data_IF_481142293575
#
_entry.id   IF_481142293575
#
_cell.length_a   1.000
_cell.length_b   1.000
_cell.length_c   1.000
_cell.angle_alpha   90.00
_cell.angle_beta   90.00
_cell.angle_gamma   90.00
#
_symmetry.space_group_name_H-M   'P 1'
#
loop_
_entity.id
_entity.type
_entity.pdbx_description
1 polymer ?
#
# COMPACT_ATOMS: atom_id res chain seq x y z
N UNK A 1 -33.39 17.01 -21.51
CA UNK A 1 -33.41 17.22 -20.37
C UNK A 1 -32.44 18.03 -20.10
N UNK A 2 -32.33 19.41 -19.47
CA UNK A 2 -31.76 20.75 -19.53
C UNK A 2 -31.44 20.76 -17.87
N UNK A 3 -30.10 20.95 -18.08
CA UNK A 3 -29.19 21.42 -16.43
C UNK A 3 -29.90 22.75 -16.35
N UNK A 4 -30.38 22.72 -14.83
CA UNK A 4 -30.75 24.01 -14.48
C UNK A 4 -29.17 24.90 -14.16
N UNK A 5 -29.14 26.13 -13.70
CA UNK A 5 -27.89 26.37 -13.80
C UNK A 5 -28.07 26.90 -12.12
N UNK A 6 -27.19 26.20 -11.30
CA UNK A 6 -27.05 26.37 -9.81
C UNK A 6 -26.47 27.70 -9.50
N UNK A 7 -26.89 28.14 -8.90
CA UNK A 7 -27.42 29.83 -8.60
C UNK A 7 -26.08 29.58 -6.88
N UNK A 8 -25.12 29.99 -7.06
CA UNK A 8 -24.45 30.21 -5.94
C UNK A 8 -23.40 28.96 -5.63
N UNK A 9 -21.99 29.45 -6.27
CA UNK A 9 -21.12 28.71 -5.48
C UNK A 9 -21.05 28.61 -4.22
N UNK A 10 -21.59 27.93 -3.52
CA UNK A 10 -21.12 27.57 -2.16
C UNK A 10 -19.58 26.95 -2.45
N UNK A 11 -18.61 27.77 -1.55
CA UNK A 11 -17.07 26.95 -1.80
C UNK A 11 -17.19 26.26 -0.75
N UNK A 12 -16.96 25.20 -1.33
CA UNK A 12 -17.28 23.57 -0.16
C UNK A 12 -15.90 24.08 0.49
N UNK A 13 -16.13 23.72 2.25
CA UNK A 13 -14.97 24.07 3.37
C UNK A 13 -13.69 23.16 2.64
N UNK A 14 -12.53 23.89 2.87
CA UNK A 14 -11.73 23.07 3.09
C UNK A 14 -10.88 21.65 3.23
N UNK A 15 -12.60 21.07 4.41
CA UNK A 15 -12.85 20.26 5.16
C UNK A 15 -13.01 19.34 3.93
N UNK A 16 -13.62 19.36 2.58
CA UNK A 16 -14.12 18.41 1.56
C UNK A 16 -13.03 18.09 0.85
N UNK A 17 -11.58 18.54 0.83
CA UNK A 17 -10.74 17.99 0.45
C UNK A 17 -9.42 17.63 1.42
N UNK A 18 -9.19 16.67 0.26
CA UNK A 18 -8.06 15.74 0.79
C UNK A 18 -6.63 16.41 -0.39
N UNK A 19 -5.36 16.03 0.48
CA UNK A 19 -4.34 16.27 -0.50
C UNK A 19 -3.37 15.04 -0.17
N UNK A 20 -2.76 14.42 -1.29
CA UNK A 20 -1.66 13.81 -1.83
C UNK A 20 -0.82 14.02 -2.42
N UNK A 21 0.47 13.46 -1.78
CA UNK A 21 1.67 13.35 -2.60
C UNK A 21 1.36 12.21 -3.75
N UNK A 22 1.79 12.18 -4.79
CA UNK A 22 1.80 11.29 -5.85
C UNK A 22 2.82 10.53 -5.75
N UNK A 23 3.06 9.29 -5.92
CA UNK A 23 4.13 7.95 -6.32
C UNK A 23 3.54 7.40 -6.94
N UNK A 24 4.33 7.37 -8.44
CA UNK A 24 3.91 6.59 -9.52
C UNK A 24 2.94 6.72 -10.30
N UNK A 25 2.20 7.49 -10.06
CA UNK A 25 1.00 7.85 -10.65
C UNK A 25 -0.43 7.46 -9.56
N UNK A 26 -0.26 7.07 -8.11
CA UNK A 26 -0.73 7.12 -7.14
C UNK A 26 -0.67 7.69 -5.32
N UNK A 27 -1.85 7.79 -5.32
CA UNK A 27 -1.60 8.84 -3.77
C UNK A 27 -0.55 7.87 -2.29
N UNK A 28 0.16 8.52 -2.20
CA UNK A 28 1.21 8.58 -1.54
C UNK A 28 1.22 8.84 -0.09
N UNK A 29 2.07 9.45 0.45
CA UNK A 29 1.58 10.40 1.40
C UNK A 29 0.43 11.49 1.73
N UNK A 30 -0.49 11.28 2.47
CA UNK A 30 -1.66 12.14 3.39
C UNK A 30 -1.14 13.96 3.85
N UNK A 31 -1.41 14.85 3.21
CA UNK A 31 -1.05 16.28 3.76
C UNK A 31 -2.81 16.68 4.58
N UNK A 32 -2.37 15.54 6.13
CA UNK A 32 -3.21 16.40 6.95
C UNK A 32 -3.93 17.46 7.37
N UNK A 33 -3.03 18.29 7.13
CA UNK A 33 -2.97 20.08 8.15
C UNK A 33 -3.21 21.02 6.99
N UNK A 34 -4.89 20.73 6.64
CA UNK A 34 -4.92 22.25 5.76
C UNK A 34 -4.48 23.81 6.69
N UNK A 35 -3.86 24.24 7.50
CA UNK A 35 -3.30 25.27 7.61
C UNK A 35 -1.72 25.45 7.81
N UNK A 36 -0.78 23.91 7.34
CA UNK A 36 0.37 23.74 7.37
C UNK A 36 0.94 23.88 5.67
N UNK A 37 1.55 25.04 5.67
CA UNK A 37 2.58 25.47 5.28
C UNK A 37 3.19 24.16 4.03
N UNK A 38 3.01 24.08 2.76
CA UNK A 38 3.94 22.82 2.13
C UNK A 38 5.60 23.12 2.43
N UNK A 39 5.86 24.15 2.41
CA UNK A 39 7.80 24.13 2.99
C UNK A 39 7.99 23.03 4.11
N UNK A 40 6.46 22.95 5.58
CA UNK A 40 7.04 22.18 6.27
C UNK A 40 6.80 20.95 6.22
N UNK A 41 6.34 20.33 4.86
CA UNK A 41 5.95 18.83 4.44
C UNK A 41 7.66 18.04 4.10
N UNK A 42 8.40 18.85 4.06
CA UNK A 42 10.15 18.69 3.30
C UNK A 42 9.42 18.02 1.77
N UNK A 43 8.44 18.31 0.91
CA UNK A 43 8.39 17.89 -0.36
C UNK A 43 9.61 17.80 -0.90
N UNK A 44 10.00 16.97 -1.50
CA UNK A 44 10.88 17.12 -3.05
C UNK A 44 10.74 18.18 -3.97
N UNK A 45 12.03 18.60 -4.60
CA UNK A 45 11.62 19.51 -5.57
C UNK A 45 11.04 18.96 -6.99
N UNK A 46 10.39 17.98 -6.87
CA UNK A 46 9.59 17.54 -8.10
C UNK A 46 8.17 16.82 -7.66
N UNK A 47 7.41 16.71 -6.23
CA UNK A 47 6.82 16.24 -5.59
C UNK A 47 5.75 16.54 -6.44
N UNK A 48 4.99 16.28 -7.21
CA UNK A 48 2.92 15.94 -7.81
C UNK A 48 2.28 15.83 -6.09
N UNK A 49 1.46 16.55 -6.32
CA UNK A 49 0.04 16.73 -5.02
C UNK A 49 -1.05 16.99 -6.20
N UNK A 50 -1.73 15.59 -5.45
CA UNK A 50 -3.04 15.41 -5.81
C UNK A 50 -4.45 16.14 -4.85
N UNK A 51 -4.94 16.61 -5.06
CA UNK A 51 -6.80 16.93 -4.65
C UNK A 51 -7.36 15.99 -4.52
N UNK A 52 -8.21 15.40 -3.65
CA UNK A 52 -9.25 14.47 -3.86
C UNK A 52 -10.12 14.73 -3.08
N UNK A 53 -11.72 15.07 -3.99
CA UNK A 53 -12.61 15.75 -3.50
C UNK A 53 -13.32 14.60 -2.67
N UNK A 54 -13.94 14.74 -1.63
CA UNK A 54 -14.57 14.09 -0.89
C UNK A 54 -15.86 14.42 -1.04
N UNK A 55 -16.94 13.58 -0.52
CA UNK A 55 -18.45 13.25 -0.51
C UNK A 55 -19.14 14.27 1.01
N UNK A 56 -18.44 13.88 2.13
CA UNK A 56 -18.45 14.57 3.16
C UNK A 56 -17.11 15.11 4.04
N UNK A 57 -17.44 16.38 5.02
CA UNK A 57 -16.64 17.08 5.50
C UNK A 57 -15.54 15.88 6.10
N UNK A 58 -14.03 16.14 6.69
CA UNK A 58 -12.91 15.40 6.94
C UNK A 58 -12.16 15.89 7.88
N UNK A 59 -12.70 15.69 9.12
CA UNK A 59 -11.58 16.08 10.21
C UNK A 59 -10.69 15.48 10.87
N UNK A 60 -9.59 15.15 9.98
CA UNK A 60 -8.35 13.65 10.60
C UNK A 60 -7.75 13.91 11.95
N UNK A 61 -7.25 13.12 12.88
CA UNK A 61 -6.74 13.39 14.52
C UNK A 61 -5.27 12.58 13.42
N UNK A 62 -4.28 13.31 14.32
CA UNK A 62 -3.13 13.18 13.72
C UNK A 62 -2.78 11.34 14.16
N UNK A 63 -3.37 10.43 15.00
CA UNK A 63 -3.20 9.15 14.95
C UNK A 63 -4.47 8.55 14.21
N UNK A 64 -5.18 8.96 13.68
CA UNK A 64 -6.07 8.58 12.81
C UNK A 64 -5.35 7.81 11.63
N UNK A 65 -6.01 6.94 10.49
CA UNK A 65 -5.01 6.31 9.13
C UNK A 65 -6.24 6.17 8.27
N UNK A 66 -6.34 6.65 7.40
CA UNK A 66 -7.25 6.30 5.92
C UNK A 66 -6.48 5.23 5.28
N UNK A 67 -7.07 4.23 5.34
CA UNK A 67 -6.88 2.96 4.30
C UNK A 67 -7.72 3.02 3.33
N UNK A 68 -7.61 2.64 1.95
CA UNK A 68 -8.22 2.48 1.20
C UNK A 68 -8.91 0.90 1.14
N UNK A 69 -10.41 0.66 1.42
CA UNK A 69 -11.09 -0.69 1.60
C UNK A 69 -11.74 -0.83 0.08
N UNK A 70 -11.33 -2.07 0.19
CA UNK A 70 -12.12 -3.28 -0.87
C UNK A 70 -12.65 -4.25 -0.57
N UNK A 71 -13.91 -4.25 -0.75
CA UNK A 71 -14.48 -5.86 -0.30
C UNK A 71 -14.64 -6.69 -1.58
N UNK A 72 -14.34 -8.16 -0.83
CA UNK A 72 -14.42 -9.22 -2.19
C UNK A 72 -16.02 -9.19 -2.51
N UNK A 73 -16.14 -9.00 -3.74
CA UNK A 73 -16.98 -9.68 -4.48
C UNK A 73 -17.34 -11.24 -3.94
N UNK A 74 -18.97 -11.84 -3.81
CA UNK A 74 -18.94 -13.08 -3.43
C UNK A 74 -18.74 -14.06 -5.14
N UNK A 75 -18.16 -14.84 -5.26
CA UNK A 75 -18.26 -15.83 -5.97
C UNK A 75 -17.35 -15.45 -7.62
N UNK A 76 -16.35 -14.04 -7.20
CA UNK A 76 -15.68 -13.61 -7.82
C UNK A 76 -14.41 -13.32 -7.24
N UNK A 77 -13.63 -13.47 -8.57
CA UNK A 77 -12.07 -13.11 -8.50
C UNK A 77 -11.96 -11.24 -8.29
N UNK A 78 -12.84 -10.86 -7.63
CA UNK A 78 -12.97 -9.15 -7.92
C UNK A 78 -13.38 -8.39 -6.62
N UNK A 79 -12.67 -6.83 -6.83
CA UNK A 79 -13.54 -6.08 -5.52
C UNK A 79 -14.58 -5.06 -5.82
N UNK A 80 -15.48 -5.13 -4.88
CA UNK A 80 -16.28 -3.93 -4.86
C UNK A 80 -15.19 -2.47 -5.08
N UNK A 81 -15.82 -1.40 -5.49
CA UNK A 81 -15.46 -0.20 -5.50
C UNK A 81 -14.30 0.41 -3.86
N UNK A 82 -13.46 1.04 -4.40
CA UNK A 82 -12.58 1.06 -3.04
C UNK A 82 -13.23 2.32 -1.97
N UNK A 83 -13.41 2.45 -0.83
CA UNK A 83 -14.40 3.28 0.16
C UNK A 83 -12.85 3.50 0.92
N UNK A 84 -13.21 4.36 1.58
CA UNK A 84 -11.68 4.75 2.66
C UNK A 84 -12.89 5.03 4.61
N UNK A 85 -11.63 4.38 4.92
CA UNK A 85 -11.78 3.67 6.18
C UNK A 85 -10.98 4.39 7.08
N UNK A 86 -11.44 5.28 8.01
CA UNK A 86 -10.46 6.35 8.95
C UNK A 86 -10.63 4.71 10.40
N UNK A 87 -9.58 4.65 10.36
CA UNK A 87 -8.74 3.69 11.33
C UNK A 87 -7.90 4.98 12.76
N UNK A 88 -8.69 4.80 13.99
CA UNK A 88 -7.76 5.64 15.08
C UNK A 88 -6.81 4.23 15.07
N UNK A 89 -5.78 4.36 15.53
CA UNK A 89 -4.57 3.88 15.50
C UNK A 89 -3.72 4.42 17.18
N UNK A 90 -4.56 4.97 17.77
CA UNK A 90 -4.34 5.55 19.37
C UNK A 90 -3.83 4.14 19.89
N UNK A 91 -5.15 3.13 19.66
CA UNK A 91 -5.52 1.88 20.65
C UNK A 91 -4.25 0.72 19.80
N UNK A 92 -2.94 1.36 19.24
CA UNK A 92 -1.76 0.86 18.36
C UNK A 92 -2.16 0.27 16.93
N UNK A 93 -0.57 0.06 16.71
CA UNK A 93 -1.05 -0.19 14.77
C UNK A 93 -0.98 -1.63 14.84
N UNK A 94 -1.69 -2.94 15.61
CA UNK A 94 -2.03 -4.12 15.63
C UNK A 94 -2.97 -4.27 14.66
N UNK A 95 -2.91 -5.79 14.60
CA UNK A 95 -3.47 -6.76 13.23
C UNK A 95 -5.28 -7.14 13.79
N UNK A 96 -5.23 -6.82 15.23
CA UNK A 96 -6.44 -7.02 16.01
C UNK A 96 -7.08 -5.69 15.86
N UNK A 97 -6.26 -4.20 16.37
CA UNK A 97 -7.23 -3.35 16.62
C UNK A 97 -7.70 -3.13 15.04
N UNK A 98 -6.72 -3.20 13.69
CA UNK A 98 -7.31 -2.68 12.57
C UNK A 98 -8.82 -3.71 11.88
N UNK A 99 -8.48 -5.29 12.62
CA UNK A 99 -10.16 -6.15 12.50
C UNK A 99 -11.19 -5.71 13.06
N UNK A 100 -10.87 -5.46 14.20
CA UNK A 100 -11.93 -5.01 14.98
C UNK A 100 -12.67 -3.58 14.33
N UNK A 101 -11.55 -2.56 13.57
CA UNK A 101 -12.53 -1.43 13.14
C UNK A 101 -12.75 -2.00 11.97
N UNK A 102 -12.06 -2.91 10.94
CA UNK A 102 -12.79 -3.25 9.91
C UNK A 102 -13.99 -3.97 9.91
N UNK A 103 -14.57 -4.90 11.50
CA UNK A 103 -15.30 -6.15 11.39
C UNK A 103 -16.50 -4.65 11.46
N UNK A 104 -16.31 -3.78 12.41
CA UNK A 104 -17.51 -2.45 12.89
C UNK A 104 -17.85 -1.85 11.46
N UNK A 105 -16.84 -1.51 10.22
CA UNK A 105 -17.04 -0.80 9.17
C UNK A 105 -17.92 -1.69 8.39
N UNK A 106 -17.60 -3.28 8.05
CA UNK A 106 -18.33 -3.66 7.42
C UNK A 106 -20.20 -4.09 8.02
N UNK A 107 -19.96 -3.82 9.30
CA UNK A 107 -21.20 -4.68 10.10
C UNK A 107 -20.97 -6.13 10.65
N UNK A 108 -19.23 -6.55 10.31
CA UNK A 108 -18.93 -8.34 10.24
C UNK A 108 -18.93 -8.45 11.35
N UNK A 109 -18.90 -10.01 12.50
CA UNK A 109 -18.68 -10.46 12.80
C UNK A 109 -17.03 -10.34 13.15
N UNK A 110 -15.94 -10.44 14.00
CA UNK A 110 -14.70 -10.17 13.88
C UNK A 110 -14.19 -11.46 13.39
N UNK A 111 -14.67 -12.70 13.80
CA UNK A 111 -13.82 -13.76 13.22
C UNK A 111 -14.58 -14.39 11.91
N UNK A 112 -15.05 -13.73 11.26
CA UNK A 112 -15.66 -13.65 10.16
C UNK A 112 -15.17 -12.86 8.93
N UNK A 113 -14.21 -12.27 9.40
CA UNK A 113 -13.75 -11.71 8.19
C UNK A 113 -12.00 -11.44 7.81
N UNK A 114 -11.10 -11.97 6.99
CA UNK A 114 -9.96 -11.61 6.73
C UNK A 114 -9.67 -10.31 5.91
N UNK A 115 -8.30 -10.09 6.07
CA UNK A 115 -7.71 -8.65 5.59
C UNK A 115 -6.46 -8.91 5.04
N UNK A 116 -6.26 -8.32 3.46
CA UNK A 116 -4.89 -8.46 3.41
C UNK A 116 -4.63 -7.19 2.16
N UNK A 117 -3.45 -7.37 3.04
CA UNK A 117 -2.54 -5.21 1.84
C UNK A 117 -2.46 -5.80 0.80
N UNK A 118 -2.67 -4.65 -0.35
CA UNK A 118 -2.16 -4.79 -1.69
C UNK A 118 -1.03 -4.15 -1.61
N UNK A 119 0.01 -4.86 -2.50
CA UNK A 119 1.64 -3.85 -2.78
C UNK A 119 1.25 -4.00 -4.73
N UNK A 120 1.02 -3.23 -5.10
CA UNK A 120 0.58 -2.34 -6.26
C UNK A 120 1.78 -2.86 -7.19
N UNK A 121 3.04 -2.88 -6.85
CA UNK A 121 4.15 -2.53 -7.45
C UNK A 121 4.52 -3.80 -8.09
N UNK A 122 3.79 -5.16 -7.36
CA UNK A 122 3.89 -6.38 -7.67
C UNK A 122 2.82 -7.34 -7.90
N UNK A 123 1.68 -6.67 -7.77
CA UNK A 123 0.41 -7.32 -7.98
C UNK A 123 0.29 -8.47 -7.05
N UNK A 124 0.55 -8.14 -5.87
CA UNK A 124 0.60 -9.36 -4.76
C UNK A 124 -0.48 -8.98 -3.53
N UNK A 125 -1.25 -9.91 -3.27
CA UNK A 125 -1.82 -9.61 -1.70
C UNK A 125 -1.42 -10.02 -1.11
N UNK A 126 -1.08 -9.66 0.48
CA UNK A 126 -0.53 -10.12 1.93
C UNK A 126 -1.54 -9.73 2.71
N UNK A 127 -1.74 -11.67 2.87
CA UNK A 127 -2.73 -11.51 4.34
C UNK A 127 -2.54 -10.96 5.89
N UNK A 128 -2.90 -10.27 6.18
CA UNK A 128 -3.00 -9.76 7.53
C UNK A 128 -3.34 -10.80 8.35
N UNK A 129 -2.56 -11.63 9.24
CA UNK A 129 -2.48 -12.47 10.48
C UNK A 129 -2.82 -11.77 11.68
N UNK A 130 -3.67 -12.13 12.25
CA UNK A 130 -3.16 -11.79 13.62
C UNK A 130 -3.26 -13.23 14.28
N UNK A 131 -2.07 -12.64 15.03
CA UNK A 131 -1.36 -14.28 15.58
C UNK A 131 -2.28 -15.26 16.62
N UNK A 132 -3.54 -14.83 16.63
CA UNK A 132 -4.42 -15.10 17.64
C UNK A 132 -4.60 -16.57 17.52
N UNK A 133 -4.06 -17.12 16.19
CA UNK A 133 -5.42 -18.51 15.82
C UNK A 133 -4.41 -19.69 16.85
N UNK A 134 -2.90 -19.51 16.55
CA UNK A 134 -2.21 -20.41 17.70
C UNK A 134 -1.25 -20.00 18.55
N UNK A 135 -2.23 -20.62 19.79
CA UNK A 135 -1.70 -20.99 21.04
C UNK A 135 -1.15 -22.61 20.91
N UNK A 136 -0.11 -23.10 20.27
CA UNK A 136 0.22 -23.76 20.09
C UNK A 136 1.73 -23.65 20.23
N UNK A 137 2.51 -23.52 21.47
CA UNK A 137 3.80 -24.14 22.18
C UNK A 137 4.68 -23.96 21.25
N UNK A 138 5.43 -22.86 21.05
CA UNK A 138 7.11 -22.84 20.99
C UNK A 138 7.34 -21.06 20.91
N UNK A 139 9.00 -20.95 22.07
CA UNK A 139 9.27 -19.75 22.50
C UNK A 139 10.23 -19.48 21.17
N UNK A 140 9.24 -18.57 20.20
CA UNK A 140 10.01 -18.12 19.44
C UNK A 140 9.12 -16.54 19.72
N UNK A 141 10.58 -15.55 20.02
CA UNK A 141 10.31 -14.03 20.15
C UNK A 141 9.12 -13.69 19.55
N UNK A 142 8.68 -12.96 20.54
CA UNK A 142 7.50 -11.84 20.85
C UNK A 142 7.77 -11.26 19.32
N UNK A 143 7.00 -11.33 18.21
CA UNK A 143 7.32 -10.74 17.11
C UNK A 143 6.52 -9.54 16.68
N UNK A 144 6.78 -8.42 16.79
CA UNK A 144 6.22 -7.36 16.89
C UNK A 144 4.58 -7.05 15.94
N UNK A 145 3.57 -7.15 16.18
CA UNK A 145 2.15 -6.97 16.18
C UNK A 145 1.87 -5.66 15.51
N UNK A 146 2.90 -4.85 15.12
CA UNK A 146 3.35 -3.52 14.58
C UNK A 146 3.10 -3.00 12.75
N UNK A 147 1.97 -3.00 12.98
CA UNK A 147 1.47 -3.27 11.14
C UNK A 147 2.32 -1.88 10.30
N UNK A 148 3.35 -0.99 10.94
CA UNK A 148 3.88 -0.05 10.72
C UNK A 148 5.18 -0.90 10.16
N UNK A 149 5.50 -1.86 10.62
CA UNK A 149 6.75 -2.57 10.50
C UNK A 149 6.90 -3.44 9.51
N UNK A 150 7.76 -4.45 8.77
CA UNK A 150 7.33 -5.42 8.16
C UNK A 150 6.71 -6.13 8.35
N UNK A 151 6.08 -7.06 7.53
CA UNK A 151 6.17 -6.84 6.24
C UNK A 151 5.33 -6.01 6.00
N UNK A 152 4.52 -5.46 6.70
CA UNK A 152 2.91 -4.62 5.95
C UNK A 152 3.84 -3.74 5.64
N UNK A 153 4.39 -3.08 6.37
CA UNK A 153 4.28 -1.16 6.27
C UNK A 153 3.08 -0.33 5.89
N UNK A 154 2.27 -0.60 6.82
CA UNK A 154 0.89 0.31 6.94
C UNK A 154 0.76 1.78 6.61
N UNK A 155 0.36 2.30 6.31
CA UNK A 155 0.47 4.27 6.28
C UNK A 155 -0.85 4.41 5.17
N UNK A 156 -0.86 5.77 4.88
CA UNK A 156 -1.68 6.14 4.91
C UNK A 156 -2.17 5.93 3.11
N UNK A 157 -3.29 5.71 2.58
CA UNK A 157 -3.72 5.35 1.18
C UNK A 157 -3.33 4.01 0.79
N UNK A 158 -2.92 3.09 1.95
CA UNK A 158 -2.80 1.86 1.35
C UNK A 158 -3.82 1.17 1.45
N UNK A 159 -4.33 -0.21 0.30
CA UNK A 159 -4.97 -0.65 0.19
C UNK A 159 -5.34 -1.75 0.45
N UNK A 160 -6.69 -1.80 1.41
CA UNK A 160 -7.12 -3.59 1.91
C UNK A 160 -8.09 -4.25 1.45
N UNK A 161 -7.68 -5.07 1.32
CA UNK A 161 -9.18 -6.28 0.61
C UNK A 161 -9.20 -6.35 1.98
N UNK A 162 -10.73 -6.75 1.99
CA UNK A 162 -11.58 -7.42 3.00
C UNK A 162 -12.70 -8.62 2.56
N UNK A 163 -12.49 -9.91 3.13
CA UNK A 163 -13.23 -10.75 2.52
C UNK A 163 -14.43 -10.97 3.96
N UNK A 164 -15.23 -11.85 2.90
CA UNK A 164 -16.61 -12.19 4.22
C UNK A 164 -16.36 -13.67 4.11
N UNK A 165 -16.08 -14.54 5.23
CA UNK A 165 -16.11 -15.56 5.78
C UNK A 165 -17.14 -16.70 6.08
N UNK A 166 -18.23 -15.52 5.84
CA UNK A 166 -19.50 -16.40 5.98
C UNK A 166 -20.19 -16.43 4.53
N UNK A 167 -19.54 -16.03 3.65
CA UNK A 167 -20.10 -16.24 2.11
C UNK A 167 -18.59 -16.93 1.30
N UNK A 168 -17.34 -16.88 1.82
CA UNK A 168 -16.56 -17.73 0.90
C UNK A 168 -15.54 -17.83 2.19
N UNK A 169 -14.66 -19.00 1.91
CA UNK A 169 -13.81 -19.85 2.92
C UNK A 169 -12.31 -19.69 2.03
N UNK A 170 -11.99 -18.63 1.01
CA UNK A 170 -10.93 -19.39 -0.17
C UNK A 170 -9.63 -18.18 0.59
N UNK A 171 -8.27 -18.73 0.58
CA UNK A 171 -6.97 -17.87 1.11
C UNK A 171 -6.87 -16.95 -0.41
N UNK A 172 -7.22 -17.51 -1.45
CA UNK A 172 -6.95 -16.05 -2.59
C UNK A 172 -7.41 -15.09 -2.81
N UNK A 173 -6.64 -14.21 -2.11
CA UNK A 173 -6.77 -12.21 -2.15
C UNK A 173 -6.65 -11.83 -3.60
N UNK A 174 -6.13 -12.66 -4.75
CA UNK A 174 -5.74 -11.79 -6.08
C UNK A 174 -6.52 -11.88 -6.63
N UNK A 175 -6.75 -11.24 -7.93
CA UNK A 175 -7.81 -10.95 -8.89
C UNK A 175 -7.32 -11.36 -10.26
N UNK A 176 -7.85 -11.16 -11.52
CA UNK A 176 -7.52 -11.87 -12.65
C UNK A 176 -6.86 -10.42 -13.15
N UNK A 177 -6.99 -9.14 -13.08
CA UNK A 177 -6.15 -8.36 -13.00
C UNK A 177 -4.69 -8.31 -12.22
N UNK A 178 -4.42 -8.73 -11.48
CA UNK A 178 -3.08 -9.33 -11.04
C UNK A 178 -2.59 -9.82 -11.47
N UNK A 179 -2.97 -10.87 -12.43
CA UNK A 179 -2.66 -12.24 -12.76
C UNK A 179 -1.62 -11.47 -14.35
N UNK A 180 -3.04 -11.09 -14.90
CA UNK A 180 -2.12 -9.89 -16.31
C UNK A 180 -1.26 -9.24 -15.61
N UNK A 181 -1.00 -9.00 -14.91
CA UNK A 181 0.03 -7.44 -14.26
C UNK A 181 1.42 -8.20 -13.74
N UNK A 182 0.82 -9.06 -13.42
CA UNK A 182 2.19 -10.28 -13.06
C UNK A 182 2.75 -10.81 -14.61
N UNK A 183 1.86 -11.02 -15.65
CA UNK A 183 2.76 -11.63 -17.10
C UNK A 183 3.27 -10.60 -17.57
N UNK A 184 2.41 -9.48 -17.60
CA UNK A 184 2.72 -7.99 -17.97
C UNK A 184 4.44 -7.85 -17.78
N UNK A 185 4.69 -7.65 -16.63
CA UNK A 185 6.10 -7.69 -15.54
C UNK A 185 6.77 -8.24 -16.26
N UNK A 186 6.48 -10.06 -16.11
CA UNK A 186 7.32 -11.24 -16.30
C UNK A 186 7.84 -11.00 -17.88
N UNK A 187 7.12 -10.66 -18.91
CA UNK A 187 7.26 -10.54 -20.05
C UNK A 187 8.62 -9.47 -20.75
N UNK A 188 7.97 -7.92 -19.84
CA UNK A 188 9.34 -6.86 -19.75
C UNK A 188 10.63 -7.67 -19.25
N UNK A 189 10.64 -8.32 -18.51
CA UNK A 189 11.83 -8.82 -17.58
C UNK A 189 12.72 -9.97 -18.81
N UNK A 190 11.89 -10.18 -19.23
CA UNK A 190 12.30 -11.68 -20.17
C UNK A 190 13.08 -10.51 -21.60
N UNK A 191 11.78 -9.40 -22.19
CA UNK A 191 12.67 -8.63 -23.24
C UNK A 191 13.54 -8.35 -22.79
N UNK A 192 14.06 -7.75 -21.91
CA UNK A 192 14.92 -6.94 -21.49
C UNK A 192 16.25 -8.18 -20.78
N UNK A 193 15.62 -9.10 -20.78
CA UNK A 193 17.11 -10.30 -20.73
C UNK A 193 17.54 -10.76 -22.22
N UNK A 194 16.47 -10.44 -23.15
CA UNK A 194 16.93 -10.84 -24.27
C UNK A 194 18.02 -10.04 -25.52
N UNK A 195 17.46 -8.68 -24.77
CA UNK A 195 18.32 -7.83 -25.43
C UNK A 195 19.47 -7.62 -24.49
N UNK A 196 19.91 -8.37 -23.24
CA UNK A 196 21.23 -8.27 -23.24
C UNK A 196 21.61 -10.02 -23.41
N UNK A 197 21.33 -10.64 -24.32
CA UNK A 197 21.68 -11.74 -24.48
C UNK A 197 22.19 -11.79 -26.20
N UNK A 198 21.72 -10.42 -26.54
CA UNK A 198 21.89 -10.37 -28.29
C UNK A 198 23.01 -9.69 -28.53
N UNK A 199 23.50 -8.85 -27.68
CA UNK A 199 25.12 -8.51 -27.99
C UNK A 199 26.28 -9.35 -28.09
N UNK A 200 25.76 -10.31 -29.59
CA UNK A 200 27.37 -10.58 -29.80
C UNK A 200 28.73 -9.73 -30.12
N UNK A 201 29.18 -9.09 -29.16
CA UNK A 201 30.06 -8.34 -29.78
C UNK A 201 31.22 -9.13 -29.89
N UNK A 202 32.33 -8.73 -31.28
CA UNK A 202 33.74 -9.87 -31.27
C UNK A 202 34.41 -9.48 -30.33
N UNK A 203 35.15 -11.21 -29.88
CA UNK A 203 36.24 -11.32 -29.39
C UNK A 203 37.35 -10.75 -29.57
N UNK A 204 37.42 -9.89 -28.13
CA UNK A 204 38.90 -8.94 -28.42
C UNK A 204 40.01 -9.60 -27.42
N UNK A 205 41.25 -9.95 -28.20
CA UNK A 205 42.00 -11.01 -26.65
C UNK A 205 42.61 -10.64 -25.51
N UNK A 206 42.32 -11.18 -24.09
CA UNK A 206 42.56 -10.77 -23.03
C UNK A 206 44.19 -10.51 -22.80
N UNK A 207 44.30 -9.48 -21.98
CA UNK A 207 45.33 -9.11 -21.43
C UNK A 207 45.88 -9.41 -19.77
N UNK A 208 47.05 -10.04 -19.67
CA UNK A 208 47.02 -10.87 -18.49
C UNK A 208 46.67 -9.53 -17.01
N UNK A 209 45.93 -9.89 -16.03
CA UNK A 209 46.05 -9.83 -14.73
C UNK A 209 47.19 -9.06 -14.32
N UNK A 210 47.38 -7.97 -13.61
CA UNK A 210 48.71 -7.13 -12.76
C UNK A 210 48.24 -7.36 -11.31
N UNK A 211 49.13 -8.35 -10.98
CA UNK A 211 49.15 -8.44 -9.33
C UNK A 211 49.17 -6.82 -8.49
N UNK A 212 48.16 -6.81 -7.59
CA UNK A 212 48.36 -5.67 -7.02
C UNK A 212 49.24 -6.14 -5.54
N UNK A 213 50.18 -5.21 -5.28
CA UNK A 213 50.88 -5.34 -3.93
C UNK A 213 50.72 -4.39 -3.22
N UNK A 214 50.45 -4.39 -1.68
CA UNK A 214 49.58 -3.52 -0.69
C UNK A 214 50.97 -3.57 0.31
N UNK A 215 51.40 -2.30 0.23
CA UNK A 215 52.81 -2.18 1.02
C UNK A 215 52.06 -1.04 2.37
N UNK A 216 51.90 -2.30 4.07
CA UNK A 216 51.80 -1.49 4.65
C UNK A 216 52.51 -1.04 5.56
N UNK A 217 52.75 0.69 5.79
CA UNK A 217 53.51 1.01 6.77
C UNK A 217 53.32 0.66 7.92
N UNK A 218 55.03 0.64 8.36
CA UNK A 218 55.04 0.04 9.92
C UNK A 218 55.09 1.71 10.54
N UNK A 219 54.08 1.83 11.34
CA UNK A 219 54.07 2.94 12.75
C UNK A 219 54.81 2.92 13.70
N UNK A 220 56.22 3.64 13.69
CA UNK A 220 56.89 3.86 15.21
C UNK A 220 56.49 4.23 16.33
#
# INVERSE_FOLDING_TARGET
MTLSPSSGFVIPSPAFLRAWTLESQRPGRLLRTNRQQLKEYRLGRKTEICLEPLQKEENLGPQDVVLRTQMRLPGERAYAPCVDLVWDTARGWTAGSLRQRVAHFCSLPVEKIEIAKYFPEKFEWLPISSWNQQLTKRKKKKKQDNLQGAPYYLKDGDTIGIKNLLVEDDEDFSTVADDLGKKSQEALRVQSSDLFSSAKTPSRPRAPEASLSIHVGSFR
#
